data_IF_201315660483
#
_entry.id   IF_201315660483
#
_cell.length_a   1.000
_cell.length_b   1.000
_cell.length_c   1.000
_cell.angle_alpha   90.00
_cell.angle_beta   90.00
_cell.angle_gamma   90.00
#
_symmetry.space_group_name_H-M   'P 1'
#
loop_
_entity.id
_entity.type
_entity.pdbx_description
1 polymer ?
#
# COMPACT_ATOMS: atom_id res chain seq x y z
N UNK A 1 -20.39 30.26 37.95
CA UNK A 1 -19.99 30.00 36.58
C UNK A 1 -18.39 29.37 35.90
N UNK A 2 -18.51 28.02 36.32
CA UNK A 2 -17.14 27.68 36.60
C UNK A 2 -17.15 27.09 34.53
N UNK A 3 -16.33 27.61 34.13
CA UNK A 3 -16.69 26.33 32.36
C UNK A 3 -15.15 25.55 32.39
N UNK A 4 -15.90 24.37 32.30
CA UNK A 4 -14.45 23.55 32.16
C UNK A 4 -14.37 22.87 30.70
N UNK A 5 -13.08 22.68 30.06
CA UNK A 5 -12.88 21.56 28.95
C UNK A 5 -13.25 21.98 28.04
N UNK A 6 -13.18 22.81 26.71
CA UNK A 6 -13.01 22.87 25.66
C UNK A 6 -11.97 21.50 25.37
N UNK A 7 -12.82 20.53 24.86
CA UNK A 7 -12.34 19.31 23.93
C UNK A 7 -12.19 19.73 23.42
N UNK A 8 -10.41 19.70 22.77
CA UNK A 8 -9.92 19.68 21.48
C UNK A 8 -10.52 18.35 20.54
N UNK A 9 -11.28 19.05 19.35
CA UNK A 9 -11.66 18.41 18.24
C UNK A 9 -10.27 17.45 17.84
N UNK A 10 -9.25 16.60 18.40
CA UNK A 10 -8.26 15.98 17.20
C UNK A 10 -9.78 15.34 16.55
N UNK A 11 -9.13 15.31 14.97
CA UNK A 11 -10.24 14.91 13.98
C UNK A 11 -9.96 13.39 14.34
N UNK A 12 -11.27 12.47 14.23
CA UNK A 12 -11.24 11.16 14.31
C UNK A 12 -9.54 10.58 13.59
N UNK A 13 -9.07 9.85 14.52
CA UNK A 13 -7.67 9.77 14.02
C UNK A 13 -7.86 8.53 12.76
N UNK A 14 -7.49 9.00 11.48
CA UNK A 14 -6.96 7.75 10.70
C UNK A 14 -6.31 6.77 11.00
N UNK A 15 -7.72 5.87 11.10
CA UNK A 15 -6.92 4.36 11.09
C UNK A 15 -5.33 4.17 10.37
N UNK A 16 -4.09 4.19 11.40
CA UNK A 16 -3.09 3.86 10.29
C UNK A 16 -3.22 2.41 9.59
N UNK A 17 -2.89 2.71 8.32
CA UNK A 17 -2.69 1.95 7.26
C UNK A 17 -1.52 0.45 7.37
N UNK A 18 -2.03 -0.79 7.34
CA UNK A 18 -0.28 -1.36 7.96
C UNK A 18 -0.17 -2.60 7.34
N UNK A 19 0.95 -2.94 7.14
CA UNK A 19 1.09 -4.36 5.98
C UNK A 19 0.62 -5.42 6.12
N UNK A 20 0.54 -5.82 7.13
CA UNK A 20 0.05 -7.20 7.68
C UNK A 20 -2.03 -6.86 7.46
N UNK A 21 -2.41 -5.70 7.94
CA UNK A 21 -3.56 -5.61 7.82
C UNK A 21 -4.39 -5.57 6.65
N UNK A 22 -4.02 -4.23 5.53
CA UNK A 22 -4.46 -3.59 4.43
C UNK A 22 -3.41 -4.06 3.06
N UNK A 23 -2.12 -4.42 3.15
CA UNK A 23 -1.23 -3.91 2.37
C UNK A 23 -0.80 -5.17 1.27
N UNK A 24 -1.16 -6.41 2.59
CA UNK A 24 -0.48 -8.18 2.11
C UNK A 24 -1.47 -8.56 1.45
N UNK A 25 -3.07 -8.58 1.76
CA UNK A 25 -3.73 -9.10 0.82
C UNK A 25 -4.01 -8.78 -0.42
N UNK A 26 -3.71 -6.87 -0.86
CA UNK A 26 -3.75 -6.49 -1.89
C UNK A 26 -2.69 -6.95 -2.58
N UNK A 27 -0.85 -7.48 -2.48
CA UNK A 27 -0.02 -7.82 -3.01
C UNK A 27 -0.31 -9.40 -3.22
N UNK A 28 -0.59 -10.14 -2.29
CA UNK A 28 -1.01 -11.66 -2.47
C UNK A 28 -2.06 -11.71 -3.59
N UNK A 29 -2.79 -10.77 -3.46
CA UNK A 29 -3.85 -10.87 -4.55
C UNK A 29 -3.38 -10.78 -5.93
N UNK A 30 -3.05 -9.96 -6.46
CA UNK A 30 -2.88 -8.91 -7.33
C UNK A 30 -1.73 -9.06 -8.23
N UNK A 31 -0.57 -8.88 -7.36
CA UNK A 31 0.87 -9.12 -7.70
C UNK A 31 1.98 -10.49 -7.97
N UNK A 32 1.51 -11.44 -6.85
CA UNK A 32 2.41 -12.53 -6.62
C UNK A 32 2.56 -13.54 -7.90
N UNK A 33 1.13 -13.73 -8.50
CA UNK A 33 1.29 -14.35 -9.71
C UNK A 33 2.72 -14.30 -10.69
N UNK A 34 2.63 -12.73 -10.59
CA UNK A 34 3.73 -12.18 -11.79
C UNK A 34 5.24 -12.03 -10.79
N UNK A 35 4.94 -11.55 -9.72
CA UNK A 35 6.39 -11.29 -8.85
C UNK A 35 6.48 -11.95 -7.38
N UNK A 36 6.23 -13.24 -7.90
CA UNK A 36 7.16 -13.66 -6.85
C UNK A 36 8.37 -15.07 -7.16
N UNK A 37 8.86 -15.85 -6.09
CA UNK A 37 9.64 -16.23 -6.26
C UNK A 37 9.87 -17.55 -7.17
N UNK A 38 8.70 -17.82 -7.40
CA UNK A 38 8.65 -18.63 -8.85
C UNK A 38 8.54 -17.62 -10.34
N UNK A 39 8.26 -16.81 -9.99
CA UNK A 39 8.15 -15.89 -11.62
C UNK A 39 8.20 -14.19 -11.11
N UNK A 40 9.58 -14.34 -11.27
CA UNK A 40 9.98 -12.75 -10.74
C UNK A 40 9.81 -12.51 -12.13
N UNK A 41 9.09 -11.82 -12.57
CA UNK A 41 9.09 -10.78 -13.97
C UNK A 41 9.91 -9.96 -13.57
N UNK A 42 10.45 -9.23 -14.56
CA UNK A 42 11.30 -7.99 -14.27
C UNK A 42 12.17 -8.58 -12.92
N UNK A 43 12.39 -9.40 -12.71
CA UNK A 43 13.78 -9.69 -11.72
C UNK A 43 12.69 -8.95 -10.20
N UNK A 44 11.69 -8.48 -10.19
CA UNK A 44 10.98 -8.22 -8.86
C UNK A 44 10.28 -9.51 -8.41
N UNK A 45 10.51 -9.40 -6.95
CA UNK A 45 9.76 -10.50 -5.78
C UNK A 45 9.28 -9.52 -5.11
N UNK A 46 7.89 -9.88 -4.55
CA UNK A 46 7.25 -9.45 -3.80
C UNK A 46 6.77 -10.11 -2.57
N UNK A 47 7.14 -10.95 -1.86
CA UNK A 47 6.61 -12.09 -1.20
C UNK A 47 6.89 -11.91 0.16
N UNK A 48 7.20 -10.52 0.66
CA UNK A 48 7.31 -10.39 2.06
C UNK A 48 7.30 -9.01 2.08
N UNK A 49 7.20 -8.31 3.69
CA UNK A 49 7.16 -6.96 3.62
C UNK A 49 8.18 -6.06 3.51
N UNK A 50 9.52 -7.03 3.23
CA UNK A 50 10.43 -6.00 3.19
C UNK A 50 10.84 -5.94 1.58
N UNK A 51 10.35 -6.70 0.73
CA UNK A 51 10.64 -6.22 -0.50
C UNK A 51 9.51 -5.48 -1.23
N UNK A 52 8.18 -5.52 -0.48
CA UNK A 52 7.03 -4.54 -0.76
C UNK A 52 7.50 -3.51 -0.64
N UNK A 53 7.78 -3.30 0.68
CA UNK A 53 8.51 -1.93 1.07
C UNK A 53 9.85 -1.43 0.19
N UNK A 54 10.63 -1.93 0.03
CA UNK A 54 11.90 -1.52 -0.67
C UNK A 54 11.74 -0.91 -1.93
N UNK A 55 10.27 -1.86 -3.01
CA UNK A 55 9.98 -1.75 -4.02
C UNK A 55 9.01 -0.47 -4.12
N UNK A 56 7.94 -0.13 -3.10
CA UNK A 56 7.65 0.94 -2.87
C UNK A 56 8.06 2.02 -2.04
N UNK A 57 9.10 1.89 -1.55
CA UNK A 57 9.74 3.20 -1.04
C UNK A 57 11.29 3.56 -2.01
N UNK A 58 11.64 2.50 -2.56
CA UNK A 58 13.20 3.11 -3.88
C UNK A 58 13.37 2.31 -5.18
N UNK A 59 11.94 1.70 -5.13
CA UNK A 59 11.81 1.22 -6.60
C UNK A 59 10.55 2.25 -7.64
N UNK A 60 9.24 1.57 -8.31
CA UNK A 60 8.55 2.08 -8.81
C UNK A 60 7.48 1.19 -9.06
N UNK A 61 6.82 0.52 -7.45
CA UNK A 61 5.53 -0.48 -7.42
C UNK A 61 4.37 1.00 -7.44
N UNK A 62 4.41 1.61 -6.68
CA UNK A 62 3.30 2.69 -6.71
C UNK A 62 2.89 3.69 -7.77
N UNK A 63 4.04 3.99 -8.34
CA UNK A 63 3.87 4.75 -10.02
C UNK A 63 3.54 3.53 -10.48
N UNK A 64 3.88 2.33 -10.84
CA UNK A 64 3.79 1.48 -11.96
C UNK A 64 2.09 0.87 -11.57
N UNK A 65 1.89 0.94 -10.14
CA UNK A 65 0.23 0.21 -10.15
C UNK A 65 -0.93 1.49 -10.91
N UNK A 66 -0.16 2.75 -10.27
CA UNK A 66 -0.93 4.00 -10.73
C UNK A 66 -1.13 4.31 -12.06
N UNK A 67 -0.22 4.29 -13.28
CA UNK A 67 0.02 4.40 -14.51
C UNK A 67 -1.32 3.75 -15.24
N UNK A 68 -1.98 4.41 -15.79
CA UNK A 68 -2.93 3.87 -16.76
C UNK A 68 -3.03 3.76 -18.14
N UNK A 69 -1.55 4.07 -18.37
CA UNK A 69 -1.46 3.50 -19.76
C UNK A 69 -0.65 2.39 -20.02
N UNK A 70 0.23 1.69 -18.91
CA UNK A 70 0.74 0.50 -18.89
C UNK A 70 0.17 0.20 -17.28
N UNK A 71 -0.87 -0.24 -17.03
CA UNK A 71 -1.28 -0.90 -15.61
C UNK A 71 0.05 -1.94 -15.31
N UNK A 72 -0.07 -2.20 -14.03
CA UNK A 72 0.05 -3.20 -13.47
C UNK A 72 -0.80 -3.53 -12.28
N UNK A 73 -1.78 -4.64 -11.96
CA UNK A 73 -1.48 -5.78 -13.07
C UNK A 73 -1.71 -5.47 -15.03
N UNK A 74 -1.51 -6.57 -15.59
CA UNK A 74 -1.51 -5.89 -17.31
C UNK A 74 -2.96 -6.56 -17.39
N UNK A 75 -3.74 -7.40 -16.24
CA UNK A 75 -5.30 -7.08 -16.56
C UNK A 75 -6.15 -5.80 -16.69
N UNK A 76 -5.71 -5.37 -16.14
CA UNK A 76 -6.47 -3.87 -15.80
C UNK A 76 -6.09 -3.55 -13.98
N UNK A 77 -6.04 -1.85 -14.38
CA UNK A 77 -5.62 -1.09 -13.37
C UNK A 77 -6.40 -1.96 -12.21
N UNK A 78 -5.91 -1.47 -10.75
CA UNK A 78 -6.24 -1.99 -9.24
C UNK A 78 -7.63 -0.75 -9.54
N UNK A 79 -8.61 -1.65 -8.17
CA UNK A 79 -9.47 -0.68 -7.73
C UNK A 79 -8.87 0.76 -7.26
N UNK A 80 -10.02 1.35 -7.29
CA UNK A 80 -9.23 2.75 -6.59
C UNK A 80 -9.20 2.38 -4.89
N UNK A 81 -10.13 1.94 -4.46
CA UNK A 81 -9.63 1.57 -2.78
C UNK A 81 -8.23 0.91 -2.18
N UNK A 82 -7.96 0.28 -3.25
CA UNK A 82 -6.67 -0.48 -2.92
C UNK A 82 -5.32 0.68 -3.32
N UNK A 83 -5.64 1.09 -4.12
CA UNK A 83 -4.58 2.17 -4.68
C UNK A 83 -4.57 3.09 -3.43
N UNK A 84 -5.81 3.63 -3.20
CA UNK A 84 -5.60 4.86 -1.62
C UNK A 84 -4.99 4.00 -0.80
N UNK A 85 -5.38 2.93 -0.75
CA UNK A 85 -4.71 2.37 0.72
C UNK A 85 -3.29 2.15 0.70
N UNK A 86 -3.29 1.93 -0.56
CA UNK A 86 -1.43 1.57 -0.57
C UNK A 86 -0.90 2.86 -0.94
N UNK A 87 -1.35 3.80 -1.51
CA UNK A 87 -0.97 5.83 -1.05
C UNK A 87 -1.25 6.12 0.46
N UNK A 88 -1.50 5.52 1.36
CA UNK A 88 -1.81 5.65 2.41
C UNK A 88 -1.06 5.09 3.31
N UNK A 89 -1.05 3.85 2.86
CA UNK A 89 0.43 3.20 3.54
C UNK A 89 1.31 3.96 3.92
N UNK A 90 2.03 4.24 2.02
CA UNK A 90 2.97 5.37 1.83
C UNK A 90 3.06 6.24 2.58
N UNK A 91 2.40 7.38 2.56
CA UNK A 91 1.70 8.57 4.07
C UNK A 91 2.59 8.17 5.33
N UNK A 92 1.50 6.76 5.70
CA UNK A 92 1.96 6.57 7.14
C UNK A 92 3.14 6.26 7.09
N UNK A 93 4.01 6.07 6.63
CA UNK A 93 5.41 5.67 6.44
C UNK A 93 5.93 4.47 6.62
N UNK A 94 5.20 3.37 5.53
CA UNK A 94 5.39 1.69 5.22
C UNK A 94 5.10 1.32 6.81
N UNK A 95 4.47 1.38 7.62
CA UNK A 95 4.17 0.70 8.44
C UNK A 95 3.98 -0.99 8.38
N UNK A 96 4.58 -1.75 9.48
CA UNK A 96 4.69 -3.31 8.97
C UNK A 96 2.91 -4.11 9.92
N UNK A 97 3.00 -3.02 10.84
CA UNK A 97 1.66 -3.62 12.07
C UNK A 97 0.98 -2.21 12.57
#
# INVERSE_FOLDING_TARGET
MPVPDTVDPTPPGEAKVTYEKDVKDIIFNNCLTCHSTVNPRAGLILVNYNQVKNSAQNGNLIARMNDAANPMPPNGKLVQSSLTLIDKWKADGFLEN
#
